data_IF_346549579961
#
_entry.id   IF_346549579961
#
_cell.length_a   1.000
_cell.length_b   1.000
_cell.length_c   1.000
_cell.angle_alpha   90.00
_cell.angle_beta   90.00
_cell.angle_gamma   90.00
#
_symmetry.space_group_name_H-M   'P 1'
#
loop_
_entity.id
_entity.type
_entity.pdbx_description
1 polymer ?
#
# COMPACT_ATOMS: atom_id res chain seq x y z
N UNK A 1 8.58 23.52 -6.66
CA UNK A 1 7.62 24.20 -6.37
C UNK A 1 6.21 23.90 -5.25
N UNK A 2 5.86 22.59 -6.08
CA UNK A 2 4.52 21.95 -5.36
C UNK A 2 5.05 21.12 -3.84
N UNK A 3 6.19 20.77 -4.19
CA UNK A 3 6.23 19.93 -2.58
C UNK A 3 6.69 21.15 -1.43
N UNK A 4 7.25 22.11 -2.07
CA UNK A 4 7.48 23.19 -1.23
C UNK A 4 6.16 23.64 -0.77
N UNK A 5 5.01 23.72 -1.43
CA UNK A 5 3.95 24.80 -1.08
C UNK A 5 3.49 23.48 -0.03
N UNK A 6 3.15 22.11 0.02
CA UNK A 6 3.06 21.37 0.78
C UNK A 6 3.60 21.03 1.77
N UNK A 7 4.69 20.91 1.86
CA UNK A 7 5.84 21.83 2.62
C UNK A 7 5.06 23.21 4.06
N UNK A 8 4.80 23.84 3.06
CA UNK A 8 4.30 25.10 3.78
C UNK A 8 2.86 24.63 4.67
N UNK A 9 2.13 24.04 3.54
CA UNK A 9 1.21 23.62 4.17
C UNK A 9 0.99 22.48 5.45
N UNK A 10 1.47 21.70 5.62
CA UNK A 10 1.64 21.19 6.52
C UNK A 10 2.84 21.63 7.79
N UNK A 11 2.97 22.77 7.81
CA UNK A 11 3.92 23.60 8.73
C UNK A 11 2.80 24.07 9.59
N UNK A 12 3.30 24.22 10.60
CA UNK A 12 2.41 24.91 12.11
C UNK A 12 1.88 26.69 11.61
N UNK A 13 0.33 26.77 11.08
CA UNK A 13 0.01 27.85 10.81
C UNK A 13 -1.07 27.42 9.46
N UNK A 14 -0.24 26.51 8.78
CA UNK A 14 -0.63 26.62 7.26
C UNK A 14 -2.24 25.94 7.21
N UNK A 15 -2.71 25.36 8.14
CA UNK A 15 -4.16 25.02 7.69
C UNK A 15 -5.19 24.58 6.83
N UNK A 16 -5.43 23.64 6.62
CA UNK A 16 -6.54 23.15 5.56
C UNK A 16 -6.67 23.45 4.17
N UNK A 17 -7.41 24.68 4.57
CA UNK A 17 -7.02 25.08 3.05
C UNK A 17 -6.05 25.17 1.78
N UNK A 18 -4.87 25.56 2.89
CA UNK A 18 -3.08 25.36 1.83
C UNK A 18 -3.15 23.75 1.40
N UNK A 19 -3.64 23.06 2.59
CA UNK A 19 -3.64 21.69 2.26
C UNK A 19 -4.32 20.98 1.24
N UNK A 20 -5.42 21.51 1.21
CA UNK A 20 -6.46 20.89 -0.11
C UNK A 20 -5.96 21.79 -1.30
N UNK A 21 -5.01 22.93 -1.74
CA UNK A 21 -4.41 23.08 -2.58
C UNK A 21 -3.52 22.63 -3.02
N UNK A 22 -2.45 22.01 -1.79
CA UNK A 22 -1.00 21.64 -2.23
C UNK A 22 -1.25 19.81 -2.46
N UNK A 23 -1.60 19.05 -1.53
CA UNK A 23 -1.80 18.00 -1.41
C UNK A 23 -2.38 17.25 -2.70
N UNK A 24 -2.54 17.68 -3.83
CA UNK A 24 -3.50 17.08 -4.91
C UNK A 24 -2.39 17.03 -6.20
N UNK A 25 -1.36 18.36 -5.84
CA UNK A 25 -0.18 18.82 -6.95
C UNK A 25 0.81 18.09 -6.73
N UNK A 26 0.73 17.99 -5.11
CA UNK A 26 2.12 17.10 -4.58
C UNK A 26 2.24 15.45 -5.16
N UNK A 27 0.40 14.89 -5.14
CA UNK A 27 -0.05 13.93 -5.40
C UNK A 27 0.69 13.50 -6.82
N UNK A 28 -0.28 14.10 -7.96
CA UNK A 28 -0.03 13.89 -9.07
C UNK A 28 1.14 14.20 -9.47
N UNK A 29 2.17 15.42 -9.36
CA UNK A 29 3.65 15.20 -9.61
C UNK A 29 4.43 14.22 -8.96
N UNK A 30 4.10 13.02 -8.07
CA UNK A 30 4.79 12.29 -7.41
C UNK A 30 4.56 10.83 -8.19
N UNK A 31 3.28 10.96 -8.91
CA UNK A 31 2.60 9.53 -9.82
C UNK A 31 3.29 9.71 -11.20
N UNK A 32 3.63 11.20 -11.49
CA UNK A 32 4.22 11.28 -12.87
C UNK A 32 5.79 11.22 -12.93
N UNK A 33 6.07 11.09 -12.00
CA UNK A 33 7.79 10.87 -11.43
C UNK A 33 7.78 8.78 -11.30
N UNK A 34 6.91 8.17 -10.76
CA UNK A 34 6.70 7.20 -9.63
C UNK A 34 7.73 7.57 -8.33
N UNK A 35 7.26 8.80 -7.74
CA UNK A 35 7.38 8.79 -6.59
C UNK A 35 6.28 8.83 -5.33
N UNK A 36 5.67 7.96 -5.41
CA UNK A 36 4.40 8.40 -4.35
C UNK A 36 4.96 7.68 -3.53
N UNK A 37 5.18 6.68 -3.07
CA UNK A 37 6.15 6.08 -1.97
C UNK A 37 6.98 6.45 -1.40
N UNK A 38 8.15 7.16 -2.25
CA UNK A 38 9.13 8.68 -1.39
C UNK A 38 8.45 9.55 -0.78
N UNK A 39 7.13 10.45 -1.61
CA UNK A 39 6.67 11.41 -1.05
C UNK A 39 5.71 10.73 0.08
N UNK A 40 4.85 10.09 -0.32
CA UNK A 40 4.00 9.71 1.30
C UNK A 40 5.21 9.55 2.31
N UNK A 41 6.46 8.55 2.81
CA UNK A 41 7.15 8.59 3.41
C UNK A 41 7.59 9.99 4.01
N UNK A 42 8.01 11.02 2.96
CA UNK A 42 8.63 12.18 3.92
C UNK A 42 7.41 12.98 4.22
N UNK A 43 6.21 12.83 4.38
CA UNK A 43 5.14 13.53 4.86
C UNK A 43 4.45 12.82 5.53
N UNK A 44 4.25 11.67 6.20
CA UNK A 44 3.26 11.23 6.40
C UNK A 44 3.02 10.78 7.87
N UNK A 45 3.96 11.59 8.74
CA UNK A 45 4.23 11.88 10.05
C UNK A 45 3.62 13.42 10.44
N UNK A 46 3.96 14.13 9.28
CA UNK A 46 3.21 15.54 9.14
C UNK A 46 1.78 15.48 8.84
N UNK A 47 1.29 14.38 7.71
CA UNK A 47 -0.22 14.36 7.70
C UNK A 47 -0.85 13.90 9.24
N UNK A 48 -0.13 12.86 10.08
CA UNK A 48 -1.06 12.11 10.91
C UNK A 48 -0.91 13.56 12.17
N UNK A 49 0.02 14.30 11.95
CA UNK A 49 -0.12 15.35 13.12
C UNK A 49 -1.01 16.16 12.54
N UNK A 50 -1.34 16.56 11.16
CA UNK A 50 -2.67 17.16 10.90
C UNK A 50 -4.13 16.85 11.12
N UNK A 51 -4.07 15.52 11.28
CA UNK A 51 -5.36 15.16 11.64
C UNK A 51 -5.80 15.62 12.70
N UNK A 52 -7.08 16.27 12.89
CA UNK A 52 -8.37 15.80 12.08
C UNK A 52 -8.25 16.61 10.65
N UNK A 53 -8.48 16.25 9.59
CA UNK A 53 -8.82 16.28 8.25
C UNK A 53 -10.06 16.65 7.81
N UNK A 54 -10.57 17.20 7.32
CA UNK A 54 -12.55 17.12 6.23
C UNK A 54 -11.98 16.64 5.42
N UNK A 55 -13.20 15.66 4.87
CA UNK A 55 -12.96 15.00 3.50
C UNK A 55 -13.00 15.89 2.59
N UNK A 56 -12.54 15.69 1.23
CA UNK A 56 -12.18 14.01 0.85
C UNK A 56 -10.60 14.60 1.24
N UNK A 57 -9.93 15.53 2.07
CA UNK A 57 -8.60 15.61 2.19
C UNK A 57 -7.99 14.29 3.19
N UNK A 58 -9.10 13.82 3.95
CA UNK A 58 -8.68 13.02 5.09
C UNK A 58 -8.14 11.61 4.35
N UNK A 59 -9.08 11.40 3.34
CA UNK A 59 -9.04 10.03 2.37
C UNK A 59 -7.70 10.00 1.98
N UNK A 60 -6.95 11.42 1.39
CA UNK A 60 -6.12 11.29 0.52
C UNK A 60 -4.93 11.19 1.42
N UNK A 61 -4.90 11.69 2.13
CA UNK A 61 -3.97 11.67 3.38
C UNK A 61 -3.77 10.50 3.99
N UNK A 62 -4.83 9.52 4.15
CA UNK A 62 -4.47 8.19 4.49
C UNK A 62 -4.04 7.45 3.46
N UNK A 63 -4.25 7.26 2.06
CA UNK A 63 -4.07 6.59 1.39
C UNK A 63 -2.51 7.41 1.03
N UNK A 64 -1.82 8.15 0.98
CA UNK A 64 -0.07 8.79 1.31
C UNK A 64 -0.05 7.71 2.51
N UNK A 65 -0.56 8.15 4.03
CA UNK A 65 0.20 7.65 5.25
C UNK A 65 0.65 5.41 4.94
N UNK A 66 -1.01 5.01 3.99
CA UNK A 66 -0.75 3.61 3.64
C UNK A 66 0.48 3.26 2.88
N UNK A 67 0.90 3.97 1.92
CA UNK A 67 1.90 3.89 1.24
C UNK A 67 3.07 4.22 1.82
N UNK A 68 3.53 4.81 3.47
CA UNK A 68 4.28 5.13 3.67
C UNK A 68 4.95 3.83 5.06
N UNK A 69 6.23 3.69 5.62
CA UNK A 69 6.25 3.10 6.67
C UNK A 69 5.00 2.57 7.82
N UNK A 70 4.65 4.11 8.39
CA UNK A 70 3.15 4.01 8.93
C UNK A 70 1.58 4.02 8.55
N UNK A 71 2.21 2.79 7.58
CA UNK A 71 0.87 2.57 6.87
C UNK A 71 -0.40 1.91 8.47
N UNK A 72 -0.14 1.25 9.06
CA UNK A 72 -1.08 0.63 10.12
C UNK A 72 -1.27 2.02 11.13
N UNK A 73 -0.71 3.17 10.83
CA UNK A 73 -1.53 4.56 11.71
C UNK A 73 -2.68 5.06 10.74
N UNK A 74 -2.61 4.82 9.79
CA UNK A 74 -3.76 5.31 8.28
C UNK A 74 -5.30 5.71 9.15
N UNK A 75 -5.29 4.54 10.06
CA UNK A 75 -6.13 4.75 10.76
C UNK A 75 -7.06 5.59 11.90
N UNK A 76 -5.99 6.84 12.17
CA UNK A 76 -5.60 7.79 12.67
C UNK A 76 -5.94 8.94 11.93
N UNK A 77 -5.97 9.15 11.02
CA UNK A 77 -6.01 10.30 10.12
C UNK A 77 -7.79 9.94 9.27
N UNK A 78 -8.24 8.64 9.11
CA UNK A 78 -9.80 8.63 8.67
C UNK A 78 -10.40 7.16 9.04
N UNK A 79 -11.14 7.13 9.17
CA UNK A 79 -11.63 5.82 9.58
C UNK A 79 -12.08 5.23 8.47
N UNK A 80 -11.99 3.70 7.92
CA UNK A 80 -12.15 3.15 6.94
C UNK A 80 -13.25 3.01 6.34
N UNK A 81 -14.05 3.73 5.30
CA UNK A 81 -15.13 4.11 4.83
C UNK A 81 -15.37 2.26 4.23
N UNK A 82 -16.53 2.25 4.22
CA UNK A 82 -17.21 1.13 3.58
C UNK A 82 -16.91 0.80 2.30
N UNK A 83 -15.78 1.38 1.72
CA UNK A 83 -15.02 1.39 0.62
C UNK A 83 -13.69 1.20 0.66
N UNK A 84 -12.85 1.37 1.97
CA UNK A 84 -11.21 1.58 2.47
C UNK A 84 -11.65 0.40 3.40
N UNK A 85 -12.28 -0.77 3.61
CA UNK A 85 -12.45 -1.66 4.32
C UNK A 85 -11.52 -3.10 4.23
N UNK A 86 -11.09 -2.81 2.30
CA UNK A 86 -10.39 -3.84 2.15
C UNK A 86 -8.75 -3.56 2.12
N UNK A 87 -8.24 -2.58 2.23
CA UNK A 87 -7.44 -1.34 2.82
C UNK A 87 -6.83 -1.69 4.47
N UNK A 88 -7.98 -0.52 4.58
CA UNK A 88 -7.50 -2.01 6.19
C UNK A 88 -7.01 -2.86 6.65
N UNK A 89 -8.40 -4.29 6.13
CA UNK A 89 -7.90 -5.38 6.00
C UNK A 89 -6.23 -5.45 5.85
N UNK A 90 -5.75 -5.36 4.56
CA UNK A 90 -4.15 -5.28 4.38
C UNK A 90 -3.55 -5.08 5.24
N UNK A 91 -3.68 -3.67 5.97
CA UNK A 91 -2.95 -2.73 6.59
C UNK A 91 -2.65 -3.74 8.16
N UNK A 92 -3.75 -4.31 8.14
CA UNK A 92 -4.39 -5.66 9.40
C UNK A 92 -3.63 -7.42 9.45
N UNK A 93 -3.28 -7.05 8.19
CA UNK A 93 -3.19 -8.59 7.77
C UNK A 93 -3.66 -9.33 7.68
N UNK A 94 -5.11 -9.29 7.33
CA UNK A 94 -5.90 -10.08 7.16
C UNK A 94 -7.08 -9.66 6.16
N UNK A 95 -6.63 -9.38 5.18
CA UNK A 95 -7.92 -8.92 3.89
C UNK A 95 -9.03 -9.88 3.18
N UNK A 96 -10.30 -9.20 3.91
CA UNK A 96 -11.56 -10.04 3.23
C UNK A 96 -11.87 -10.39 2.50
N UNK A 97 -12.14 -11.29 1.44
CA UNK A 97 -12.51 -11.43 0.10
C UNK A 97 -13.56 -10.75 -0.02
N UNK A 98 -14.52 -11.28 1.05
CA UNK A 98 -15.88 -10.21 1.03
C UNK A 98 -15.58 -8.83 0.83
N UNK A 99 -14.57 -7.79 0.96
CA UNK A 99 -14.42 -6.81 0.90
C UNK A 99 -13.64 -6.31 -0.66
N UNK A 100 -13.11 -7.97 -1.68
CA UNK A 100 -12.69 -7.54 -2.49
C UNK A 100 -13.78 -7.24 -3.69
N UNK A 101 -13.34 -6.00 -4.52
CA UNK A 101 -13.74 -5.31 -5.73
C UNK A 101 -13.51 -5.63 -6.97
N UNK A 102 -12.43 -5.96 -7.06
CA UNK A 102 -11.36 -6.50 -7.87
C UNK A 102 -11.02 -8.09 -8.04
N UNK A 103 -10.47 -8.48 -9.34
CA UNK A 103 -9.69 -10.29 -9.55
C UNK A 103 -8.42 -9.56 -8.59
N UNK A 104 -8.02 -8.49 -8.74
CA UNK A 104 -6.09 -8.60 -8.17
C UNK A 104 -6.84 -8.69 -6.60
N UNK A 105 -7.46 -7.73 -6.07
CA UNK A 105 -8.19 -7.87 -4.62
C UNK A 105 -8.82 -8.56 -4.35
N UNK A 106 -8.87 -9.85 -4.96
CA UNK A 106 -9.44 -11.05 -4.75
C UNK A 106 -8.17 -12.16 -4.62
N UNK A 107 -7.04 -11.93 -5.29
CA UNK A 107 -5.99 -12.96 -5.35
C UNK A 107 -4.73 -12.29 -4.20
N UNK A 108 -4.88 -11.09 -3.96
CA UNK A 108 -4.19 -10.19 -2.73
C UNK A 108 -5.30 -11.03 -1.20
N UNK A 109 -6.29 -11.17 -1.36
CA UNK A 109 -7.18 -11.75 -0.19
C UNK A 109 -6.75 -13.28 -0.20
N UNK A 110 -6.64 -14.20 -1.22
CA UNK A 110 -6.08 -15.63 -1.47
C UNK A 110 -4.83 -15.72 -0.82
N UNK A 111 -3.86 -14.69 -1.23
CA UNK A 111 -2.26 -15.18 -0.86
C UNK A 111 -2.36 -14.80 1.10
N UNK A 112 -2.87 -13.77 0.91
CA UNK A 112 -3.23 -13.38 2.56
C UNK A 112 -3.40 -14.51 3.43
N UNK A 113 -4.90 -15.51 2.60
CA UNK A 113 -5.44 -16.41 3.47
C UNK A 113 -4.72 -17.88 3.46
N UNK A 114 -3.70 -17.98 2.24
CA UNK A 114 -2.79 -18.80 2.29
C UNK A 114 -1.87 -19.02 3.25
N UNK A 115 -1.98 -20.80 3.76
CA UNK A 115 -1.25 -20.96 5.12
C UNK A 115 0.42 -21.53 4.62
N UNK A 116 0.42 -21.98 3.40
CA UNK A 116 1.81 -22.36 3.14
C UNK A 116 2.29 -21.35 1.68
N UNK A 117 3.42 -21.60 1.20
CA UNK A 117 4.20 -20.85 0.25
C UNK A 117 3.34 -21.47 -1.05
N UNK A 118 3.73 -20.89 -2.42
CA UNK A 118 3.06 -21.18 -3.58
C UNK A 118 3.88 -22.93 -4.44
N UNK A 119 3.00 -23.92 -4.64
CA UNK A 119 4.06 -25.33 -4.97
C UNK A 119 5.46 -24.74 -5.13
N UNK A 120 5.03 -24.04 -6.07
CA UNK A 120 6.75 -23.95 -6.94
C UNK A 120 7.67 -23.48 -5.48
N UNK A 121 7.50 -22.62 -5.05
CA UNK A 121 8.34 -22.52 -4.18
C UNK A 121 8.25 -22.94 -2.86
N UNK A 122 7.15 -23.58 -2.35
CA UNK A 122 7.34 -25.29 -1.37
C UNK A 122 8.30 -26.24 -1.74
N UNK A 123 8.68 -26.09 -2.71
CA UNK A 123 9.74 -27.16 -2.88
C UNK A 123 11.23 -26.58 -2.86
N UNK A 124 11.20 -25.17 -3.46
CA UNK A 124 12.40 -24.60 -3.11
C UNK A 124 13.06 -24.90 -1.80
N UNK A 125 11.36 -24.40 -0.78
CA UNK A 125 11.97 -24.37 0.47
C UNK A 125 12.11 -25.48 0.94
N UNK A 126 11.46 -26.98 0.39
CA UNK A 126 11.91 -28.14 1.09
C UNK A 126 13.14 -28.57 0.71
N UNK A 127 13.67 -27.97 -0.23
CA UNK A 127 15.04 -28.27 -0.33
C UNK A 127 16.36 -27.21 0.30
N UNK A 128 15.57 -26.63 1.12
CA UNK A 128 17.05 -25.65 1.99
C UNK A 128 17.46 -24.45 0.86
N UNK A 129 16.37 -23.90 0.15
CA UNK A 129 16.80 -22.35 -0.58
C UNK A 129 15.21 -21.48 -0.14
N UNK A 130 15.74 -21.19 1.10
CA UNK A 130 14.08 -19.98 1.40
C UNK A 130 15.00 -19.06 0.78
N UNK A 131 16.14 -18.66 0.57
CA UNK A 131 16.35 -17.52 -0.33
C UNK A 131 15.97 -16.77 -1.44
N UNK A 132 16.22 -18.31 -2.27
CA UNK A 132 15.67 -17.82 -3.50
C UNK A 132 14.51 -18.09 -3.76
N UNK A 133 13.67 -18.82 -2.83
CA UNK A 133 12.20 -18.62 -2.94
C UNK A 133 11.41 -17.44 -2.59
N UNK A 134 12.49 -16.35 -1.57
CA UNK A 134 11.77 -14.93 -1.70
C UNK A 134 12.11 -14.18 -2.34
N UNK A 135 13.27 -14.48 -3.20
CA UNK A 135 13.82 -13.50 -4.50
C UNK A 135 13.03 -14.04 -5.48
N UNK A 136 12.41 -15.24 -5.99
CA UNK A 136 11.68 -15.46 -6.52
C UNK A 136 9.87 -15.15 -6.45
N UNK A 137 9.66 -15.07 -5.27
CA UNK A 137 8.33 -14.41 -5.09
C UNK A 137 8.66 -12.90 -5.15
N UNK A 138 9.71 -11.87 -4.91
CA UNK A 138 9.52 -10.87 -4.88
C UNK A 138 9.91 -10.59 -6.30
N UNK A 139 10.37 -11.27 -7.63
CA UNK A 139 10.22 -11.06 -9.14
C UNK A 139 9.02 -10.63 -9.46
N UNK A 140 8.31 -11.75 -8.82
CA UNK A 140 7.27 -11.54 -9.66
C UNK A 140 5.87 -10.44 -9.03
N UNK A 141 6.43 -9.49 -8.05
CA UNK A 141 5.74 -8.46 -7.67
C UNK A 141 6.54 -7.18 -8.15
N UNK A 142 7.84 -7.68 -8.93
CA UNK A 142 8.87 -6.39 -9.36
C UNK A 142 8.39 -6.13 -11.12
N UNK A 143 7.31 -6.72 -11.82
CA UNK A 143 6.68 -6.77 -13.17
C UNK A 143 6.08 -5.46 -12.71
N UNK A 144 5.85 -4.02 -13.40
CA UNK A 144 5.23 -2.66 -13.46
C UNK A 144 3.78 -3.10 -13.26
N UNK A 145 3.35 -2.25 -12.26
CA UNK A 145 1.63 -2.44 -11.75
C UNK A 145 0.86 -3.42 -13.09
N UNK A 146 1.28 -2.57 -14.25
CA UNK A 146 0.31 -3.16 -15.33
C UNK A 146 0.48 -4.11 -15.92
N UNK A 147 1.37 -5.03 -15.22
CA UNK A 147 1.78 -6.42 -16.05
C UNK A 147 1.66 -7.27 -15.10
N UNK A 148 1.34 -7.20 -13.43
CA UNK A 148 1.48 -8.48 -12.86
C UNK A 148 0.18 -9.00 -12.44
N UNK A 149 0.17 -10.12 -13.25
CA UNK A 149 -1.61 -11.07 -12.98
C UNK A 149 -1.78 -11.77 -11.71
N UNK A 150 -2.49 -11.34 -11.20
CA UNK A 150 -3.37 -11.72 -10.42
C UNK A 150 -3.01 -12.81 -9.95
N UNK A 151 -2.93 -14.22 -10.38
CA UNK A 151 -2.18 -15.03 -9.73
C UNK A 151 -0.70 -15.32 -9.15
N UNK A 152 0.16 -14.00 -9.81
CA UNK A 152 1.47 -14.06 -9.53
C UNK A 152 1.63 -13.32 -8.22
N UNK A 153 0.63 -12.39 -7.97
CA UNK A 153 0.71 -11.63 -6.51
C UNK A 153 0.28 -12.71 -5.50
N UNK A 154 -1.45 -13.30 -5.91
CA UNK A 154 -1.61 -14.53 -5.12
C UNK A 154 -0.15 -15.67 -3.83
N UNK A 155 0.55 -15.88 -5.47
CA UNK A 155 1.47 -16.79 -5.22
C UNK A 155 3.01 -16.08 -4.25
N UNK A 156 3.26 -14.92 -4.93
CA UNK A 156 4.29 -13.70 -4.58
C UNK A 156 3.51 -13.59 -2.20
N UNK A 157 2.51 -13.18 -2.93
CA UNK A 157 2.29 -12.97 -1.35
C UNK A 157 1.73 -14.30 0.20
N UNK A 158 1.33 -15.62 -0.73
CA UNK A 158 1.70 -16.88 0.18
C UNK A 158 2.78 -17.13 0.47
N UNK A 159 3.77 -16.71 -0.43
CA UNK A 159 5.39 -17.48 -0.27
C UNK A 159 5.78 -16.27 0.64
N UNK A 160 5.92 -15.71 0.32
CA UNK A 160 6.18 -13.85 1.60
C UNK A 160 5.89 -13.96 3.05
N UNK A 161 4.72 -14.25 3.12
CA UNK A 161 3.69 -14.61 4.17
C UNK A 161 4.60 -15.65 4.79
N UNK A 162 4.30 -17.15 4.58
CA UNK A 162 5.21 -18.64 4.93
C UNK A 162 6.68 -18.52 5.31
N UNK A 163 6.87 -17.39 4.48
CA UNK A 163 8.49 -16.79 4.67
C UNK A 163 8.86 -16.02 5.97
N UNK A 164 7.83 -15.28 6.66
CA UNK A 164 7.49 -14.76 7.78
C UNK A 164 7.68 -13.21 7.54
N UNK A 165 8.04 -12.96 6.31
CA UNK A 165 8.01 -11.34 5.33
C UNK A 165 6.76 -11.02 5.23
N UNK A 166 5.68 -10.45 6.85
CA UNK A 166 4.48 -10.16 7.08
C UNK A 166 4.63 -8.80 6.35
N UNK A 167 5.50 -7.80 6.96
CA UNK A 167 5.52 -6.27 6.82
C UNK A 167 5.85 -5.88 5.09
N UNK A 168 6.68 -7.05 4.40
CA UNK A 168 6.79 -7.14 3.29
C UNK A 168 5.78 -7.00 2.57
N UNK A 169 4.83 -7.93 2.28
CA UNK A 169 3.35 -8.34 2.22
C UNK A 169 2.64 -7.59 2.00
N UNK A 170 1.94 -7.21 3.34
CA UNK A 170 1.41 -6.09 3.34
C UNK A 170 1.79 -4.45 2.58
N UNK A 171 2.91 -3.96 3.01
CA UNK A 171 3.49 -3.23 1.86
C UNK A 171 3.49 -3.05 0.30
N UNK A 172 3.59 -4.57 -0.35
CA UNK A 172 3.73 -4.58 -1.17
C UNK A 172 2.38 -4.83 -2.23
N UNK A 173 1.00 -5.31 -0.99
CA UNK A 173 -0.22 -5.39 -1.34
C UNK A 173 -0.50 -4.09 -1.31
N UNK A 174 -0.74 -2.92 -0.56
CA UNK A 174 -1.47 -1.81 -0.16
C UNK A 174 -0.29 -1.25 -1.65
N UNK A 175 0.63 -1.14 -1.96
CA UNK A 175 1.43 -0.57 -3.18
C UNK A 175 0.32 -1.32 -4.03
N UNK A 176 0.31 -2.15 -4.97
CA UNK A 176 -0.54 -2.75 -5.73
C UNK A 176 -1.59 -1.90 -6.34
N UNK A 177 -2.49 -2.12 -4.85
CA UNK A 177 -3.69 -1.17 -5.01
C UNK A 177 -3.85 -0.21 -4.77
N UNK A 178 -2.99 0.70 -4.47
CA UNK A 178 -3.07 1.97 -4.31
C UNK A 178 -2.45 3.07 -5.35
N UNK A 179 -1.89 2.04 -6.19
CA UNK A 179 -0.36 2.39 -7.35
C UNK A 179 -0.93 1.27 -8.43
N UNK A 180 -2.05 0.77 -8.25
CA UNK A 180 -2.37 -0.39 -9.56
C UNK A 180 -3.42 0.39 -11.01
N UNK A 181 -3.22 -0.46 -11.91
CA UNK A 181 -4.11 0.76 -13.20
C UNK A 181 -5.38 0.89 -12.99
N UNK A 182 -6.24 0.78 -11.61
CA UNK A 182 -7.87 0.50 -11.11
C UNK A 182 -8.27 1.97 -10.92
N UNK A 183 -7.68 2.89 -11.09
CA UNK A 183 -7.78 4.17 -10.77
C UNK A 183 -8.49 5.22 -12.06
#
# INVERSE_FOLDING_TARGET
AAVQALDSALAPGGGAEALAKALPAVWEGARALGLETVMSEIFAERLLAAAPLPDPLAARAAEMVLLSPLYERAREIASPSMRDRFLAGIAAGTPGNADAATRMQSAIAAGFAATTAAPEHQQMIAEGRLGEAILAAAALLDHGAERVAPSSVEAALATLRAAGLEDTARRAALQIVLLGPDQ
#
